data_IF_441583133761
#
_entry.id   IF_441583133761
#
_cell.length_a   1.000
_cell.length_b   1.000
_cell.length_c   1.000
_cell.angle_alpha   90.00
_cell.angle_beta   90.00
_cell.angle_gamma   90.00
#
_symmetry.space_group_name_H-M   'P 1'
#
loop_
_entity.id
_entity.type
_entity.pdbx_description
1 polymer ?
#
# COMPACT_ATOMS: atom_id res chain seq x y z
N UNK A 1 -21.96 -2.98 11.37
CA UNK A 1 -20.62 -3.69 10.43
C UNK A 1 -21.52 -4.79 9.80
N UNK A 2 -21.68 -5.62 10.02
CA UNK A 2 -22.97 -6.39 9.16
C UNK A 2 -23.96 -5.66 7.81
N UNK A 3 -24.40 -4.29 8.46
CA UNK A 3 -24.89 -3.66 7.16
C UNK A 3 -23.59 -2.95 6.60
N UNK A 4 -22.81 -2.44 7.01
CA UNK A 4 -21.91 -2.28 5.90
C UNK A 4 -20.87 -3.40 4.98
N UNK A 5 -20.50 -4.56 5.88
CA UNK A 5 -20.31 -5.79 4.80
C UNK A 5 -21.18 -6.02 3.58
N UNK A 6 -22.69 -5.30 3.80
CA UNK A 6 -23.96 -5.54 2.95
C UNK A 6 -23.50 -4.81 1.45
N UNK A 7 -23.56 -3.26 1.98
CA UNK A 7 -23.24 -2.20 1.21
C UNK A 7 -22.25 -2.22 0.40
N UNK A 8 -20.91 -3.34 0.72
CA UNK A 8 -19.84 -3.48 -0.08
C UNK A 8 -20.32 -4.22 -0.95
N UNK A 9 -20.76 -5.45 -0.79
CA UNK A 9 -21.50 -6.88 -1.62
C UNK A 9 -22.34 -5.81 -2.67
N UNK A 10 -23.49 -4.93 -2.31
CA UNK A 10 -24.19 -4.48 -3.39
C UNK A 10 -22.97 -3.53 -3.85
N UNK A 11 -22.74 -2.31 -3.42
CA UNK A 11 -21.46 -1.59 -4.34
C UNK A 11 -20.59 -2.82 -5.44
N UNK A 12 -19.81 -4.15 -4.90
CA UNK A 12 -19.13 -4.22 -5.62
C UNK A 12 -20.26 -5.52 -6.76
N UNK A 13 -21.52 -5.59 -6.52
CA UNK A 13 -22.51 -6.31 -7.47
C UNK A 13 -22.02 -7.86 -7.24
N UNK A 14 -21.13 -8.08 -6.35
CA UNK A 14 -20.31 -9.96 -5.85
C UNK A 14 -21.21 -10.18 -4.66
N UNK A 15 -21.59 -11.23 -4.46
CA UNK A 15 -21.55 -11.95 -3.05
C UNK A 15 -20.63 -12.96 -2.67
N UNK A 16 -19.47 -12.83 -3.66
CA UNK A 16 -18.59 -13.77 -3.20
C UNK A 16 -17.82 -13.58 -2.32
N UNK A 17 -16.49 -14.61 -1.48
CA UNK A 17 -15.91 -14.01 -0.20
C UNK A 17 -15.21 -12.48 -0.95
N UNK A 18 -15.45 -11.62 -0.25
CA UNK A 18 -14.67 -10.28 -0.75
C UNK A 18 -12.46 -10.44 -0.92
N UNK A 19 -11.84 -11.25 -0.53
CA UNK A 19 -10.62 -12.01 -0.85
C UNK A 19 -10.99 -12.44 -2.44
N UNK A 20 -11.38 -13.24 -2.54
CA UNK A 20 -11.89 -13.82 -4.32
C UNK A 20 -12.40 -12.54 -4.96
N UNK A 21 -13.06 -11.73 -4.69
CA UNK A 21 -13.67 -10.65 -5.32
C UNK A 21 -12.15 -9.98 -5.70
N UNK A 22 -11.35 -9.37 -4.50
CA UNK A 22 -10.35 -9.09 -4.51
C UNK A 22 -9.03 -9.38 -5.56
N UNK A 23 -9.01 -10.44 -5.00
CA UNK A 23 -8.32 -11.42 -6.20
C UNK A 23 -8.52 -11.49 -7.58
N UNK A 24 -9.53 -11.75 -8.35
CA UNK A 24 -9.99 -11.48 -9.50
C UNK A 24 -10.25 -9.79 -9.71
N UNK A 25 -10.88 -8.75 -9.09
CA UNK A 25 -10.55 -7.36 -9.26
C UNK A 25 -8.93 -7.39 -9.90
N UNK A 26 -7.60 -7.64 -8.79
CA UNK A 26 -6.32 -7.39 -9.03
C UNK A 26 -6.04 -7.54 -10.64
N UNK A 27 -6.32 -9.14 -10.95
CA UNK A 27 -6.49 -9.81 -12.31
C UNK A 27 -6.98 -8.98 -13.51
N UNK A 28 -8.31 -8.44 -13.41
CA UNK A 28 -8.63 -8.08 -14.39
C UNK A 28 -8.05 -6.21 -14.55
N UNK A 29 -7.77 -5.69 -13.39
CA UNK A 29 -6.94 -4.58 -13.56
C UNK A 29 -5.28 -4.87 -14.38
N UNK A 30 -4.99 -5.86 -13.95
CA UNK A 30 -3.47 -6.61 -14.88
C UNK A 30 -3.79 -6.47 -16.27
N UNK A 31 -4.69 -7.49 -16.58
CA UNK A 31 -5.18 -7.67 -18.04
C UNK A 31 -5.59 -6.34 -18.64
N UNK A 32 -6.80 -5.47 -18.10
CA UNK A 32 -6.99 -4.06 -18.62
C UNK A 32 -5.97 -3.23 -19.01
N UNK A 33 -4.52 -3.11 -18.40
CA UNK A 33 -3.58 -2.55 -18.46
C UNK A 33 -2.44 -3.00 -19.62
N UNK A 34 -2.75 -4.52 -19.36
CA UNK A 34 -1.87 -4.63 -20.67
C UNK A 34 -2.76 -5.05 -22.11
N UNK A 35 -3.78 -4.91 -22.22
CA UNK A 35 -4.85 -4.50 -23.10
C UNK A 35 -4.37 -3.30 -23.53
N UNK A 36 -4.82 -1.94 -22.66
CA UNK A 36 -4.40 -0.49 -23.23
C UNK A 36 -3.28 -0.80 -23.46
N UNK A 37 -2.48 -1.37 -23.17
CA UNK A 37 -1.08 -0.42 -23.80
C UNK A 37 -0.89 -1.23 -25.11
N UNK A 38 -1.59 -2.28 -25.56
CA UNK A 38 -1.46 -3.25 -26.50
C UNK A 38 -2.13 -2.26 -27.62
N UNK A 39 -3.17 -2.15 -27.16
CA UNK A 39 -4.19 -1.49 -28.46
C UNK A 39 -3.62 0.21 -28.42
N UNK A 40 -2.96 1.26 -27.66
CA UNK A 40 -2.55 2.32 -27.97
C UNK A 40 -1.07 2.23 -28.42
N UNK A 41 -0.73 1.29 -28.35
CA UNK A 41 0.66 0.77 -29.12
C UNK A 41 0.25 0.75 -30.77
N UNK A 42 -0.72 -0.01 -31.05
CA UNK A 42 -1.53 -0.04 -32.51
C UNK A 42 -2.17 1.11 -32.99
N UNK A 43 -2.67 1.90 -32.19
CA UNK A 43 -3.27 3.09 -32.90
C UNK A 43 -2.13 4.03 -33.41
N UNK A 44 -3.27 4.61 -34.43
CA UNK A 44 -2.39 5.62 -35.04
C UNK A 44 -2.55 7.41 -34.35
N UNK A 45 -1.29 7.75 -34.63
CA UNK A 45 -1.04 8.79 -33.60
C UNK A 45 -2.08 9.67 -33.12
N UNK A 46 -2.98 10.16 -33.85
CA UNK A 46 -4.13 10.59 -34.06
C UNK A 46 -5.48 10.37 -32.89
N UNK A 47 -5.40 9.51 -33.03
CA UNK A 47 -5.92 8.50 -31.96
C UNK A 47 -6.09 7.82 -30.66
N UNK A 48 -4.47 8.02 -30.32
CA UNK A 48 -3.88 7.32 -29.20
C UNK A 48 -4.23 7.86 -28.11
N UNK A 49 -4.50 9.23 -28.01
CA UNK A 49 -4.91 9.81 -27.15
C UNK A 49 -6.21 9.78 -26.40
N UNK A 50 -7.36 9.75 -27.67
CA UNK A 50 -8.74 9.26 -27.06
C UNK A 50 -8.45 7.47 -26.76
N UNK A 51 -8.21 6.86 -27.33
CA UNK A 51 -7.94 5.73 -26.78
C UNK A 51 -7.17 5.45 -25.50
N UNK A 52 -6.30 6.66 -25.07
CA UNK A 52 -5.43 6.35 -23.59
C UNK A 52 -6.79 6.44 -23.13
N UNK A 53 -7.36 8.21 -22.55
CA UNK A 53 -8.34 8.43 -21.96
C UNK A 53 -9.80 7.21 -22.03
N UNK A 54 -9.60 6.37 -22.41
CA UNK A 54 -10.81 5.56 -22.70
C UNK A 54 -10.51 4.89 -21.59
N UNK A 55 -9.45 3.87 -21.88
CA UNK A 55 -8.90 2.98 -21.15
C UNK A 55 -8.88 3.75 -19.68
N UNK A 56 -8.34 4.86 -19.36
CA UNK A 56 -7.96 5.45 -17.83
C UNK A 56 -9.30 5.72 -17.38
N UNK A 57 -10.53 5.95 -17.97
CA UNK A 57 -12.09 6.12 -16.67
C UNK A 57 -12.23 4.48 -16.88
N UNK A 58 -12.16 3.84 -17.36
CA UNK A 58 -12.42 2.14 -17.18
C UNK A 58 -11.34 1.29 -16.66
N UNK A 59 -10.27 1.99 -16.06
CA UNK A 59 -9.28 1.59 -15.26
C UNK A 59 -9.07 2.00 -14.10
N UNK A 60 -10.13 3.69 -13.81
CA UNK A 60 -10.27 4.48 -12.81
C UNK A 60 -11.47 3.98 -12.07
N UNK A 61 -12.76 3.12 -12.86
CA UNK A 61 -13.95 2.76 -12.44
C UNK A 61 -13.40 1.24 -11.54
N UNK A 62 -12.44 0.41 -12.25
CA UNK A 62 -11.73 -1.05 -11.86
C UNK A 62 -11.04 -0.85 -10.78
N UNK A 63 -10.45 0.55 -10.53
CA UNK A 63 -9.52 0.70 -9.46
C UNK A 63 -10.13 1.23 -8.14
N UNK A 64 -11.27 1.89 -8.14
CA UNK A 64 -12.49 2.59 -7.18
C UNK A 64 -13.02 1.19 -6.70
N UNK A 65 -13.54 0.24 -7.30
CA UNK A 65 -14.19 -1.26 -6.66
C UNK A 65 -13.10 -2.07 -6.25
N UNK A 66 -12.04 -1.68 -6.76
CA UNK A 66 -10.77 -2.59 -5.81
C UNK A 66 -10.05 -2.20 -4.57
N UNK A 67 -10.17 -0.67 -4.80
CA UNK A 67 -10.29 -0.11 -3.28
C UNK A 67 -11.43 -0.86 -2.34
N UNK A 68 -12.90 -0.69 -2.64
CA UNK A 68 -13.85 -1.39 -1.75
C UNK A 68 -13.67 -2.77 -1.13
N UNK A 69 -13.09 -3.42 -2.54
CA UNK A 69 -12.86 -5.01 -1.96
C UNK A 69 -11.69 -4.95 -1.12
N UNK A 70 -10.81 -4.24 -1.10
CA UNK A 70 -9.19 -4.22 -0.14
C UNK A 70 -9.35 -3.90 1.26
N UNK A 71 -10.89 -2.47 1.40
CA UNK A 71 -11.28 -1.70 2.56
C UNK A 71 -12.15 -3.29 3.39
N UNK A 72 -13.13 -4.24 2.83
CA UNK A 72 -14.18 -5.21 3.35
C UNK A 72 -13.49 -6.02 3.45
N UNK A 73 -12.12 -6.45 2.77
CA UNK A 73 -11.52 -7.57 3.30
C UNK A 73 -10.04 -7.23 4.58
N UNK A 74 -9.55 -6.13 4.43
CA UNK A 74 -9.03 -5.82 5.29
C UNK A 74 -10.07 -5.50 7.25
N UNK A 75 -11.58 -5.07 6.84
CA UNK A 75 -12.03 -5.36 7.75
C UNK A 75 -12.64 -6.34 8.22
N UNK A 76 -12.42 -7.50 7.04
CA UNK A 76 -13.29 -8.92 7.74
C UNK A 76 -12.26 -9.51 8.06
N UNK A 77 -10.73 -9.45 8.26
CA UNK A 77 -9.25 -10.00 9.10
C UNK A 77 -9.37 -9.36 10.03
N UNK A 78 -10.12 -7.91 10.25
CA UNK A 78 -9.48 -7.37 11.78
C UNK A 78 -10.66 -7.81 12.44
N UNK A 79 -12.03 -7.91 12.24
CA UNK A 79 -13.20 -7.54 12.92
C UNK A 79 -13.87 -8.89 12.58
N UNK A 80 -13.41 -10.48 11.87
CA UNK A 80 -14.28 -11.34 11.61
C UNK A 80 -15.31 -11.14 11.67
N UNK A 81 -16.27 -12.05 12.13
CA UNK A 81 -17.98 -11.78 11.76
C UNK A 81 -18.71 -10.77 12.47
N UNK A 82 -17.86 -9.89 12.41
CA UNK A 82 -18.33 -8.47 12.92
C UNK A 82 -18.12 -8.21 14.57
N UNK A 83 -17.68 -8.99 15.95
CA UNK A 83 -17.68 -9.18 16.84
C UNK A 83 -16.47 -7.85 17.32
N UNK A 84 -16.86 -6.95 17.78
CA UNK A 84 -15.91 -5.91 18.66
C UNK A 84 -15.18 -6.65 19.39
N UNK A 85 -13.73 -6.34 19.15
CA UNK A 85 -12.69 -6.83 19.54
C UNK A 85 -11.21 -5.49 20.07
N UNK A 86 -11.10 -5.29 21.02
CA UNK A 86 -10.20 -3.93 21.11
C UNK A 86 -8.68 -4.55 20.07
N UNK A 87 -7.98 -3.92 19.69
CA UNK A 87 -6.85 -4.06 18.71
C UNK A 87 -6.36 -3.25 19.05
N UNK A 88 -4.61 -3.69 19.57
CA UNK A 88 -4.00 -2.59 20.20
C UNK A 88 -3.10 -1.91 18.82
N UNK A 89 -2.77 -0.37 18.87
CA UNK A 89 -2.87 0.39 18.12
C UNK A 89 -3.70 0.86 16.97
N UNK A 90 -4.83 0.55 17.04
CA UNK A 90 -6.18 0.25 15.86
C UNK A 90 -7.29 0.76 16.72
N UNK A 91 -8.13 -0.30 17.55
CA UNK A 91 -9.49 0.58 17.89
C UNK A 91 -9.11 0.34 19.59
N UNK A 92 -10.18 0.77 20.41
CA UNK A 92 -10.00 0.60 21.90
C UNK A 92 -11.77 1.31 22.64
N UNK A 93 -12.26 0.25 23.20
CA UNK A 93 -13.69 1.00 24.04
C UNK A 93 -12.84 1.14 25.12
N UNK A 94 -13.39 2.21 25.38
CA UNK A 94 -13.08 3.18 26.67
C UNK A 94 -14.39 3.44 27.64
N UNK A 95 -14.11 3.33 28.69
CA UNK A 95 -15.65 3.39 29.48
C UNK A 95 -15.29 4.62 29.84
N UNK A 96 -16.28 5.39 30.31
CA UNK A 96 -16.68 6.96 30.75
C UNK A 96 -15.42 7.05 32.48
N UNK A 97 -15.82 5.99 32.82
CA UNK A 97 -14.63 5.79 34.46
C UNK A 97 -13.18 5.66 33.72
N UNK A 98 -13.02 5.31 33.01
CA UNK A 98 -11.13 5.27 32.63
C UNK A 98 -11.20 6.66 32.04
N UNK A 99 -11.83 7.17 30.95
CA UNK A 99 -11.58 8.44 30.71
C UNK A 99 -11.58 9.79 31.61
N UNK A 100 -12.59 9.62 32.53
CA UNK A 100 -12.76 10.77 33.61
C UNK A 100 -11.73 10.57 34.83
N UNK A 101 -11.00 9.70 35.01
CA UNK A 101 -11.27 8.86 36.41
C UNK A 101 -9.43 8.35 36.21
N UNK A 102 -8.77 7.53 35.49
CA UNK A 102 -7.77 7.70 34.67
C UNK A 102 -7.13 8.53 33.59
N UNK A 103 -7.62 8.98 33.14
CA UNK A 103 -7.05 9.83 31.77
C UNK A 103 -6.80 11.40 31.68
N UNK A 104 -8.15 12.08 33.17
CA UNK A 104 -7.93 13.29 33.40
C UNK A 104 -8.73 14.08 32.20
N UNK A 105 -10.05 13.13 31.63
CA UNK A 105 -10.87 13.50 30.60
C UNK A 105 -10.45 13.55 29.17
N UNK A 106 -8.82 13.12 29.19
CA UNK A 106 -8.80 13.11 27.68
C UNK A 106 -9.27 12.56 26.70
N UNK A 107 -9.28 13.06 25.80
CA UNK A 107 -9.92 12.04 24.13
C UNK A 107 -8.85 11.86 23.38
N UNK A 108 -7.87 11.94 24.04
CA UNK A 108 -6.70 11.55 22.52
C UNK A 108 -6.86 10.17 22.32
N UNK A 109 -7.35 9.55 21.27
CA UNK A 109 -7.16 8.24 21.07
C UNK A 109 -5.73 7.63 20.78
N UNK A 110 -4.56 8.03 20.92
CA UNK A 110 -3.30 7.26 21.09
C UNK A 110 -3.10 6.80 22.93
N UNK A 111 -3.74 7.80 23.80
CA UNK A 111 -4.03 7.36 24.94
C UNK A 111 -4.51 5.75 25.26
N UNK A 112 -5.22 5.76 24.03
CA UNK A 112 -6.14 4.42 24.82
C UNK A 112 -5.90 3.33 24.05
N UNK A 113 -5.38 3.38 22.98
CA UNK A 113 -5.25 2.24 21.95
C UNK A 113 -3.77 1.19 21.80
N UNK A 114 -3.29 2.14 22.61
CA UNK A 114 -1.70 1.26 23.10
C UNK A 114 -0.69 1.66 21.52
N UNK A 115 0.17 0.72 21.36
CA UNK A 115 1.01 0.95 20.27
C UNK A 115 0.50 -0.80 19.67
N UNK A 116 0.74 -0.75 18.56
CA UNK A 116 1.10 -2.23 17.46
C UNK A 116 1.69 -2.74 18.33
N UNK A 117 1.73 -4.14 18.66
CA UNK A 117 3.12 -5.15 18.18
C UNK A 117 4.00 -5.14 17.26
N UNK A 118 4.96 -4.57 17.33
CA UNK A 118 5.73 -5.27 16.39
C UNK A 118 5.85 -6.00 16.21
N UNK A 119 5.89 -7.00 14.74
CA UNK A 119 6.01 -8.30 14.34
C UNK A 119 7.54 -8.01 14.39
N UNK A 120 8.42 -9.21 15.40
CA UNK A 120 9.47 -9.03 15.21
C UNK A 120 10.08 -10.26 13.38
N UNK A 121 10.73 -9.28 12.62
CA UNK A 121 11.32 -9.29 11.40
C UNK A 121 11.97 -10.59 11.29
N UNK A 122 12.43 -11.44 12.48
CA UNK A 122 13.42 -12.40 12.73
C UNK A 122 14.66 -11.54 12.06
N UNK A 123 14.94 -10.77 11.63
CA UNK A 123 15.90 -10.08 11.01
C UNK A 123 17.50 -9.74 12.36
N UNK A 124 18.54 -10.46 12.35
CA UNK A 124 19.41 -10.25 13.53
C UNK A 124 19.89 -8.96 12.85
N UNK A 125 19.66 -7.90 13.94
CA UNK A 125 19.89 -6.07 14.18
C UNK A 125 21.69 -6.45 13.59
N UNK A 126 22.59 -7.37 14.11
CA UNK A 126 24.07 -7.54 13.82
C UNK A 126 24.71 -8.22 12.82
N UNK A 127 23.50 -9.00 12.58
CA UNK A 127 23.96 -9.21 10.91
C UNK A 127 23.21 -7.95 9.89
N UNK A 128 22.30 -7.88 9.75
CA UNK A 128 21.91 -6.16 8.52
C UNK A 128 23.05 -5.57 9.17
N UNK A 129 23.21 -5.08 10.43
CA UNK A 129 24.51 -3.59 10.20
C UNK A 129 25.51 -4.22 9.70
N UNK A 130 26.36 -5.85 9.56
CA UNK A 130 27.30 -5.73 9.07
C UNK A 130 26.75 -5.91 7.18
N UNK A 131 25.92 -6.15 6.50
CA UNK A 131 25.45 -6.26 5.51
C UNK A 131 25.25 -4.93 4.78
N UNK A 132 24.78 -3.96 5.19
CA UNK A 132 24.92 -2.45 5.48
C UNK A 132 25.55 -1.94 5.53
N UNK A 133 27.21 -2.30 6.50
CA UNK A 133 27.67 -1.66 6.30
C UNK A 133 28.94 -1.95 5.07
N UNK A 134 28.92 -3.37 5.12
CA UNK A 134 29.60 -3.81 3.67
C UNK A 134 29.06 -3.08 2.31
N UNK A 135 27.70 -3.09 2.46
CA UNK A 135 27.34 -2.22 1.08
C UNK A 135 27.97 -0.90 1.25
N UNK A 136 28.25 -0.01 1.89
CA UNK A 136 28.23 1.32 2.31
C UNK A 136 29.46 1.56 1.66
N UNK A 137 30.67 0.42 2.05
CA UNK A 137 31.77 0.43 1.62
C UNK A 137 32.54 0.00 0.01
N UNK A 138 31.14 -0.58 -0.56
CA UNK A 138 31.08 -1.12 -2.01
C UNK A 138 30.53 0.53 -2.88
N UNK A 139 29.41 0.68 -2.45
CA UNK A 139 29.40 2.31 -2.64
C UNK A 139 30.06 3.24 -2.73
N UNK A 140 30.76 3.34 -1.33
CA UNK A 140 32.54 4.40 -1.16
C UNK A 140 33.11 4.27 -2.09
N UNK A 141 33.50 2.82 -2.79
CA UNK A 141 34.57 2.35 -3.27
C UNK A 141 34.25 2.62 -4.93
N UNK A 142 32.90 2.31 -5.34
CA UNK A 142 32.25 2.62 -6.54
C UNK A 142 32.07 4.47 -6.95
N UNK A 143 31.89 5.37 -5.76
CA UNK A 143 31.86 6.74 -5.60
C UNK A 143 33.55 7.05 -5.84
N UNK A 144 34.09 6.61 -5.18
CA UNK A 144 35.71 6.67 -5.44
C UNK A 144 35.81 6.80 -6.87
N UNK A 145 35.37 5.97 -7.63
CA UNK A 145 36.12 5.32 -9.03
C UNK A 145 35.43 6.27 -10.25
N UNK A 146 34.26 6.44 -9.71
CA UNK A 146 33.63 7.46 -10.72
C UNK A 146 34.19 9.05 -10.66
N UNK A 147 34.21 9.32 -9.39
CA UNK A 147 34.91 10.74 -9.18
C UNK A 147 36.29 10.73 -9.93
N UNK A 148 37.22 9.91 -9.55
CA UNK A 148 38.41 9.61 -10.91
C UNK A 148 38.00 9.90 -12.31
N UNK A 149 37.01 8.80 -12.58
CA UNK A 149 36.46 8.77 -14.04
C UNK A 149 36.21 10.49 -14.39
N UNK A 150 35.46 11.26 -13.46
CA UNK A 150 35.72 12.78 -13.70
C UNK A 150 36.30 13.52 -14.17
N UNK A 151 37.24 13.37 -12.93
CA UNK A 151 38.83 14.01 -12.68
C UNK A 151 39.53 14.26 -14.24
N UNK A 152 39.52 12.64 -14.55
CA UNK A 152 40.39 12.58 -15.93
C UNK A 152 39.76 13.31 -17.03
N UNK A 153 38.23 12.74 -17.65
CA UNK A 153 37.50 13.63 -18.34
C UNK A 153 37.59 15.13 -18.34
N UNK A 154 37.50 15.91 -17.19
CA UNK A 154 37.92 17.11 -16.97
C UNK A 154 38.92 17.66 -17.59
N UNK A 155 40.46 16.88 -17.05
CA UNK A 155 41.51 16.63 -17.54
C UNK A 155 41.70 16.84 -18.89
N UNK A 156 41.27 15.74 -19.53
CA UNK A 156 41.09 15.71 -21.00
C UNK A 156 40.26 16.93 -22.16
N UNK A 157 39.16 17.60 -21.06
CA UNK A 157 38.57 18.44 -21.82
C UNK A 157 39.18 19.90 -21.74
N UNK A 158 40.61 20.06 -20.65
CA UNK A 158 41.04 20.81 -20.46
C UNK A 158 40.56 22.30 -19.60
N UNK A 159 39.83 22.03 -18.54
CA UNK A 159 39.21 22.06 -17.41
C UNK A 159 40.23 22.41 -16.03
#
# INVERSE_FOLDING_TARGET
YKVLLAEYHAELADDRPFAEIQAALEQNVQVKREEAKAVVEAAPRKERKAAQEKFDKELEALNEKLTVAKEAVWLTEKFGEGVYQDIPGLCKVASRDTILNEKGASLTPGAYVGVAPVEDDGVDFAQRMKEIHKELLELQAESNRLMETISKNLEEMGV
#
